data_IF_611557229280
#
_entry.id   IF_611557229280
#
_cell.length_a   1.000
_cell.length_b   1.000
_cell.length_c   1.000
_cell.angle_alpha   90.00
_cell.angle_beta   90.00
_cell.angle_gamma   90.00
#
_symmetry.space_group_name_H-M   'P 1'
#
loop_
_entity.id
_entity.type
_entity.pdbx_description
1 polymer ?
#
# COMPACT_ATOMS: atom_id res chain seq x y z
N UNK A 1 -9.68 -12.52 -11.22
CA UNK A 1 -8.04 -13.33 -10.82
C UNK A 1 -7.49 -12.84 -9.90
N UNK A 2 -6.46 -13.42 -9.02
CA UNK A 2 -6.16 -12.94 -7.87
C UNK A 2 -4.89 -12.57 -8.18
N UNK A 3 -4.32 -11.11 -8.17
CA UNK A 3 -2.73 -11.16 -8.79
C UNK A 3 -2.22 -11.70 -7.23
N UNK A 4 -0.82 -12.44 -8.10
CA UNK A 4 -0.34 -13.38 -6.88
C UNK A 4 1.15 -12.64 -7.32
N UNK A 5 2.06 -12.86 -6.50
CA UNK A 5 3.84 -12.73 -6.20
C UNK A 5 4.65 -13.64 -6.67
N UNK A 6 5.62 -12.90 -7.46
CA UNK A 6 7.04 -14.08 -7.77
C UNK A 6 8.24 -12.97 -7.02
N UNK A 7 9.39 -13.72 -6.98
CA UNK A 7 10.69 -13.55 -7.22
C UNK A 7 10.77 -12.66 -8.55
N UNK A 8 11.94 -11.92 -8.05
CA UNK A 8 12.45 -11.27 -9.56
C UNK A 8 13.88 -11.92 -9.94
N UNK A 9 13.76 -13.13 -8.86
CA UNK A 9 15.26 -13.99 -9.17
C UNK A 9 14.51 -15.39 -9.74
N UNK A 10 13.82 -16.24 -8.91
CA UNK A 10 13.10 -16.97 -9.27
C UNK A 10 11.65 -16.80 -9.48
N UNK A 11 10.70 -17.33 -10.52
CA UNK A 11 9.70 -17.28 -10.41
C UNK A 11 8.87 -18.40 -10.53
N UNK A 12 9.21 -19.39 -9.65
CA UNK A 12 8.74 -20.75 -10.03
C UNK A 12 7.73 -20.55 -8.68
N UNK A 13 8.05 -20.56 -7.56
CA UNK A 13 7.50 -19.97 -6.32
C UNK A 13 6.57 -18.65 -6.35
N UNK A 14 4.94 -19.25 -6.16
CA UNK A 14 4.09 -18.05 -6.07
C UNK A 14 3.64 -17.83 -4.90
N UNK A 15 3.36 -17.04 -4.33
CA UNK A 15 2.86 -16.52 -3.31
C UNK A 15 1.63 -15.10 -2.79
N UNK A 16 0.95 -15.38 -2.05
CA UNK A 16 -0.32 -14.21 -2.03
C UNK A 16 0.71 -12.94 -2.06
N UNK A 17 0.13 -11.76 -1.69
CA UNK A 17 0.36 -10.34 -1.19
C UNK A 17 0.81 -10.43 0.26
N UNK A 18 0.45 -11.05 0.94
CA UNK A 18 -0.14 -11.22 2.56
C UNK A 18 0.81 -12.10 2.97
N UNK A 19 1.44 -13.17 2.29
CA UNK A 19 2.58 -13.86 2.12
C UNK A 19 3.82 -13.08 1.82
N UNK A 20 3.49 -12.40 0.98
CA UNK A 20 5.02 -11.38 0.27
C UNK A 20 5.48 -10.66 1.32
N UNK A 21 4.62 -9.95 1.92
CA UNK A 21 4.86 -9.02 2.78
C UNK A 21 5.16 -9.12 4.05
N UNK A 22 4.91 -10.64 5.05
CA UNK A 22 5.66 -11.16 5.88
C UNK A 22 6.51 -11.79 5.36
N UNK A 23 6.95 -12.44 4.45
CA UNK A 23 8.63 -12.46 3.74
C UNK A 23 9.46 -11.80 4.24
N UNK A 24 9.18 -10.06 3.49
CA UNK A 24 9.93 -9.20 2.79
C UNK A 24 10.75 -9.47 1.93
N UNK A 25 11.87 -10.38 1.75
CA UNK A 25 12.83 -10.48 0.80
C UNK A 25 12.63 -11.97 0.67
N UNK A 26 12.62 -12.29 -0.63
CA UNK A 26 11.98 -13.73 -0.85
C UNK A 26 13.50 -14.33 -0.84
N UNK A 27 13.22 -15.80 -0.13
CA UNK A 27 14.43 -17.06 -0.06
C UNK A 27 15.39 -16.61 -0.71
N UNK A 28 15.64 -16.34 -1.81
CA UNK A 28 16.72 -16.23 -3.47
C UNK A 28 17.39 -14.64 -2.98
N UNK A 29 16.79 -14.10 -2.48
CA UNK A 29 17.52 -12.57 -2.09
C UNK A 29 17.05 -11.98 -2.97
N UNK A 30 15.93 -12.15 -4.24
CA UNK A 30 15.28 -11.33 -5.21
C UNK A 30 13.98 -10.56 -3.81
N UNK A 31 13.51 -9.53 -5.03
CA UNK A 31 11.94 -8.89 -4.16
C UNK A 31 10.71 -9.79 -4.80
N UNK A 32 9.93 -9.48 -3.98
CA UNK A 32 8.38 -10.11 -4.63
C UNK A 32 8.03 -8.82 -5.38
N UNK A 33 7.58 -9.54 -6.61
CA UNK A 33 6.75 -8.60 -7.54
C UNK A 33 5.55 -9.18 -7.95
N UNK A 34 4.54 -8.28 -8.58
CA UNK A 34 3.04 -9.37 -8.60
C UNK A 34 3.49 -9.78 -10.06
N UNK A 35 2.34 -10.60 -10.31
CA UNK A 35 2.92 -11.98 -11.64
C UNK A 35 2.29 -10.71 -12.90
N UNK A 36 1.69 -9.73 -12.70
CA UNK A 36 1.09 -8.73 -13.78
C UNK A 36 0.87 -7.23 -12.74
N UNK A 37 0.48 -6.66 -13.56
CA UNK A 37 0.31 -5.32 -13.46
C UNK A 37 -1.39 -5.57 -13.71
N UNK A 38 -2.01 -4.96 -12.12
CA UNK A 38 -3.38 -4.72 -12.61
C UNK A 38 -3.93 -3.25 -13.45
N UNK A 39 -5.17 -3.67 -13.65
CA UNK A 39 -5.54 -1.66 -14.69
C UNK A 39 -6.66 -1.92 -13.63
N UNK A 40 -6.48 -0.61 -13.44
CA UNK A 40 -7.63 0.58 -12.58
C UNK A 40 -8.94 0.27 -13.80
N UNK A 41 -9.52 -0.21 -12.41
CA UNK A 41 -11.80 -0.39 -13.08
C UNK A 41 -11.85 1.05 -12.87
N UNK A 42 -11.19 2.28 -12.45
CA UNK A 42 -11.65 3.50 -12.50
C UNK A 42 -11.15 4.34 -13.56
N UNK A 43 -12.11 5.79 -13.86
CA UNK A 43 -11.21 6.22 -14.33
C UNK A 43 -10.33 7.54 -14.19
N UNK A 44 -9.38 8.75 -14.81
CA UNK A 44 -8.58 9.66 -13.89
C UNK A 44 -9.67 10.72 -13.14
N UNK A 45 -10.81 10.76 -14.15
CA UNK A 45 -11.95 11.60 -13.44
C UNK A 45 -12.73 10.91 -12.12
N UNK A 46 -12.58 10.15 -12.08
CA UNK A 46 -13.52 9.30 -10.78
C UNK A 46 -12.50 9.08 -9.65
N UNK A 47 -11.06 9.32 -10.17
CA UNK A 47 -10.23 8.67 -8.89
C UNK A 47 -9.93 10.76 -8.35
N UNK A 48 -9.82 11.73 -9.60
CA UNK A 48 -10.00 12.94 -9.11
C UNK A 48 -11.06 13.43 -8.25
N UNK A 49 -12.41 12.87 -8.64
CA UNK A 49 -13.36 13.20 -7.42
C UNK A 49 -12.83 12.89 -5.74
N UNK A 50 -11.86 11.86 -5.66
CA UNK A 50 -11.47 11.01 -4.50
C UNK A 50 -10.56 11.49 -3.60
N UNK A 51 -11.13 11.55 -1.99
CA UNK A 51 -9.67 11.46 -1.14
C UNK A 51 -8.65 10.59 -1.27
N UNK A 52 -7.71 11.05 -0.54
CA UNK A 52 -6.48 10.30 -0.29
C UNK A 52 -6.70 8.72 0.13
N UNK A 53 -7.85 8.37 0.78
CA UNK A 53 -7.86 7.15 1.36
C UNK A 53 -8.39 6.44 0.64
N UNK A 54 -9.51 6.93 -0.39
CA UNK A 54 -10.62 6.48 -0.85
C UNK A 54 -9.62 6.23 -2.54
N UNK A 55 -9.07 7.15 -2.88
CA UNK A 55 -6.86 6.41 -3.96
C UNK A 55 -6.28 5.62 -3.17
N UNK A 56 -6.11 5.49 -2.45
CA UNK A 56 -5.66 4.49 -1.68
C UNK A 56 -6.21 2.95 -1.70
N UNK A 57 -7.48 2.86 -1.58
CA UNK A 57 -8.49 1.86 -1.71
C UNK A 57 -8.66 1.29 -2.94
N UNK A 58 -8.95 2.15 -3.63
CA UNK A 58 -8.87 1.63 -5.10
C UNK A 58 -7.49 0.87 -5.51
N UNK A 59 -6.56 1.57 -5.46
CA UNK A 59 -5.28 1.48 -5.93
C UNK A 59 -4.69 -0.30 -5.20
N UNK A 60 -4.72 0.08 -3.48
CA UNK A 60 -4.40 -1.10 -2.95
C UNK A 60 -4.88 -2.69 -3.51
N UNK A 61 -6.39 -2.41 -3.46
CA UNK A 61 -7.52 -3.63 -3.44
C UNK A 61 -7.14 -4.60 -5.26
N UNK A 62 -6.46 -3.74 -5.78
CA UNK A 62 -6.34 -4.69 -6.67
C UNK A 62 -4.78 -5.37 -6.56
N UNK A 63 -3.60 -4.77 -5.84
CA UNK A 63 -2.89 -5.11 -5.46
C UNK A 63 -2.75 -6.53 -4.57
N UNK A 64 -3.33 -5.81 -3.49
CA UNK A 64 -3.84 -6.76 -2.52
C UNK A 64 -4.58 -7.50 -2.49
N UNK A 65 -5.13 -8.55 -3.36
CA UNK A 65 -6.27 -9.12 -4.20
C UNK A 65 -6.93 -10.55 -3.00
N UNK A 66 -5.77 -10.53 -1.57
CA UNK A 66 -5.99 -11.91 -0.69
C UNK A 66 -6.51 -11.22 0.54
N UNK A 67 -6.59 -9.61 0.24
CA UNK A 67 -7.38 -8.82 1.51
C UNK A 67 -8.25 -8.42 1.39
N UNK A 68 -9.61 -8.48 2.49
CA UNK A 68 -10.71 -8.31 2.11
C UNK A 68 -11.10 -6.20 2.42
N UNK A 69 -11.85 -6.37 1.75
CA UNK A 69 -12.37 -4.74 1.80
C UNK A 69 -12.52 -3.96 3.15
N UNK A 70 -12.73 -4.48 4.12
CA UNK A 70 -12.50 -4.48 5.54
C UNK A 70 -10.94 -4.66 6.55
N UNK A 71 -10.30 -5.02 5.88
CA UNK A 71 -9.08 -5.11 6.43
C UNK A 71 -8.39 -4.12 5.71
N UNK A 72 -8.49 -3.64 4.36
CA UNK A 72 -7.85 -2.60 3.37
C UNK A 72 -8.58 -1.08 3.62
N UNK A 73 -9.54 -1.12 3.84
CA UNK A 73 -9.75 0.06 4.99
C UNK A 73 -10.12 0.41 6.33
N UNK A 74 -9.72 -0.79 7.11
CA UNK A 74 -8.80 -0.36 8.67
C UNK A 74 -7.20 -0.19 8.86
N UNK A 75 -6.87 -0.84 7.27
CA UNK A 75 -5.12 -0.58 6.90
C UNK A 75 -4.89 0.55 6.73
N UNK A 76 -5.59 1.51 5.72
CA UNK A 76 -5.44 2.44 5.47
C UNK A 76 -6.38 3.77 6.42
N UNK A 77 -7.42 3.85 6.65
CA UNK A 77 -7.77 4.82 7.97
C UNK A 77 -7.09 4.85 9.30
N UNK A 78 -6.04 3.61 9.87
CA UNK A 78 -5.39 3.62 10.91
C UNK A 78 -3.90 4.71 10.16
N UNK A 79 -3.79 3.90 9.59
CA UNK A 79 -2.48 4.68 8.78
C UNK A 79 -2.81 6.12 8.70
N UNK A 80 -3.17 6.50 7.67
CA UNK A 80 -3.66 8.26 7.24
C UNK A 80 -4.30 9.16 7.82
N UNK A 81 -4.38 8.93 9.26
CA UNK A 81 -4.86 9.52 10.33
C UNK A 81 -4.54 11.06 10.77
N UNK A 82 -4.80 11.22 12.05
CA UNK A 82 -3.99 12.59 12.53
C UNK A 82 -2.81 12.92 12.84
N UNK A 83 -2.27 11.75 12.61
CA UNK A 83 -0.81 11.47 12.06
C UNK A 83 0.23 12.54 11.26
N UNK A 84 -0.57 12.52 10.25
CA UNK A 84 -0.63 13.49 9.39
C UNK A 84 -1.22 14.91 9.83
N UNK A 85 0.09 15.94 9.44
CA UNK A 85 -0.84 17.34 10.15
C UNK A 85 -1.76 17.89 8.98
N UNK A 86 -1.93 17.27 8.33
CA UNK A 86 -2.99 18.05 7.21
C UNK A 86 -4.02 16.67 6.86
N UNK A 87 -5.08 17.23 6.32
CA UNK A 87 -6.26 16.33 6.17
C UNK A 87 -6.20 15.43 4.85
N UNK A 88 -5.24 16.49 3.58
CA UNK A 88 -5.16 15.65 1.99
C UNK A 88 -4.22 14.83 2.08
N UNK A 89 -3.49 14.49 3.23
CA UNK A 89 -2.46 14.01 3.43
C UNK A 89 -0.93 13.61 2.54
N UNK A 90 -1.09 14.09 1.54
CA UNK A 90 -0.13 14.53 0.40
C UNK A 90 -0.33 15.53 -0.64
N UNK A 91 -0.44 16.78 0.07
CA UNK A 91 -1.39 18.02 -0.25
C UNK A 91 -0.54 18.49 -1.90
N UNK A 92 -0.68 19.09 -2.56
CA UNK A 92 -0.15 19.77 -4.08
C UNK A 92 0.06 21.10 -3.63
N UNK A 93 0.97 21.83 -3.98
CA UNK A 93 1.43 23.48 -3.68
C UNK A 93 2.07 23.90 -5.00
N UNK A 94 1.63 25.02 -5.37
CA UNK A 94 2.42 25.84 -6.74
C UNK A 94 3.36 26.65 -5.86
N UNK A 95 4.31 26.56 -6.63
CA UNK A 95 5.14 27.39 -6.16
C UNK A 95 6.47 27.67 -7.29
N UNK A 96 6.62 29.12 -7.23
CA UNK A 96 7.79 29.42 -8.68
C UNK A 96 7.69 29.04 -9.76
N UNK A 97 6.62 28.62 -10.50
CA UNK A 97 6.32 28.15 -12.04
C UNK A 97 6.08 26.73 -11.84
N UNK A 98 6.31 25.96 -11.03
CA UNK A 98 5.93 23.67 -10.45
C UNK A 98 5.32 24.05 -9.50
N UNK A 99 4.86 22.78 -9.54
CA UNK A 99 3.70 22.04 -8.78
C UNK A 99 4.80 21.16 -7.47
N UNK A 100 4.32 20.96 -6.63
CA UNK A 100 5.24 20.29 -5.43
C UNK A 100 3.74 19.62 -4.92
N UNK A 101 4.69 18.17 -4.90
CA UNK A 101 3.48 17.25 -3.81
C UNK A 101 4.60 16.97 -2.62
N UNK A 102 3.99 17.54 -1.53
CA UNK A 102 4.52 17.42 -0.11
C UNK A 102 4.15 16.02 0.28
N UNK A 103 5.33 15.42 0.48
CA UNK A 103 4.82 14.03 1.33
C UNK A 103 5.67 14.02 3.01
N UNK A 104 5.60 15.74 3.39
CA UNK A 104 6.35 15.62 4.62
C UNK A 104 5.25 15.71 5.66
N UNK A 105 4.40 15.61 5.09
CA UNK A 105 3.23 16.11 6.82
C UNK A 105 2.83 14.88 7.66
N UNK A 106 3.82 13.79 7.43
CA UNK A 106 4.09 12.80 8.77
C UNK A 106 4.95 13.06 9.94
N UNK A 107 4.64 12.22 10.63
CA UNK A 107 5.25 12.31 12.02
C UNK A 107 7.09 12.49 11.67
N UNK A 108 7.25 12.19 10.81
CA UNK A 108 9.22 12.17 10.56
C UNK A 108 9.48 13.09 9.80
N UNK A 109 8.29 13.89 8.90
CA UNK A 109 8.79 14.92 8.13
C UNK A 109 9.71 14.83 6.89
N UNK A 110 8.68 13.49 6.82
CA UNK A 110 9.79 12.58 5.48
C UNK A 110 8.88 11.20 4.53
N UNK A 111 9.19 11.76 3.48
CA UNK A 111 8.32 10.61 2.56
C UNK A 111 8.24 9.09 3.30
N UNK A 112 8.90 8.79 4.01
CA UNK A 112 8.88 7.26 4.36
C UNK A 112 7.65 7.02 5.36
N UNK A 113 6.88 8.48 5.55
CA UNK A 113 6.21 7.87 6.51
C UNK A 113 4.56 7.75 5.83
N UNK A 114 4.56 8.15 4.53
CA UNK A 114 3.61 7.41 3.03
C UNK A 114 3.84 5.94 3.77
N UNK A 115 4.63 5.20 3.46
CA UNK A 115 4.84 3.69 3.31
C UNK A 115 4.91 2.90 4.52
N UNK A 116 5.62 3.68 5.28
CA UNK A 116 6.13 3.34 6.83
C UNK A 116 4.66 3.69 8.15
N UNK A 117 3.62 4.36 7.69
CA UNK A 117 2.57 4.61 8.30
C UNK A 117 1.54 3.23 8.32
N UNK A 118 1.50 2.60 6.60
CA UNK A 118 0.44 1.70 6.81
C UNK A 118 0.70 0.03 7.13
N UNK A 119 2.76 0.49 6.68
CA UNK A 119 3.30 -0.93 6.53
C UNK A 119 2.67 -1.88 8.49
N UNK A 120 2.93 -1.49 9.24
CA UNK A 120 2.66 -2.03 10.32
C UNK A 120 1.34 -2.73 10.69
N UNK A 121 0.32 -1.66 10.01
CA UNK A 121 -1.20 -2.33 9.64
C UNK A 121 -1.23 -3.53 9.09
N UNK A 122 -0.48 -3.23 7.64
CA UNK A 122 -0.80 -4.53 6.59
C UNK A 122 0.38 -6.05 7.13
N UNK A 123 1.07 -5.70 7.74
CA UNK A 123 2.17 -7.01 8.92
C UNK A 123 1.37 -7.33 9.51
N UNK A 124 0.24 -6.66 10.26
CA UNK A 124 -0.60 -7.25 11.25
C UNK A 124 -1.93 -8.03 11.12
N UNK A 125 -2.04 -7.44 9.82
CA UNK A 125 -3.29 -8.07 8.98
C UNK A 125 -3.27 -9.13 8.56
N UNK A 126 -1.70 -9.17 7.80
CA UNK A 126 -1.36 -10.37 7.29
C UNK A 126 -0.93 -11.49 7.99
N UNK A 127 -0.56 -11.15 8.91
CA UNK A 127 0.05 -12.09 10.35
C UNK A 127 -1.18 -12.46 10.74
N UNK A 128 -2.09 -12.32 10.93
CA UNK A 128 -3.69 -12.73 11.11
C UNK A 128 -4.54 -13.98 10.12
N UNK A 129 -4.14 -13.35 8.96
CA UNK A 129 -4.51 -13.89 7.79
C UNK A 129 -4.36 -15.06 7.51
N UNK A 130 -2.80 -15.02 7.74
CA UNK A 130 -2.11 -16.14 7.45
C UNK A 130 -1.80 -17.24 9.10
N UNK A 131 -2.50 -17.17 9.86
CA UNK A 131 -2.60 -17.94 10.70
C UNK A 131 -1.14 -18.06 11.91
N UNK A 132 -0.67 -16.62 11.82
CA UNK A 132 1.35 -16.90 12.38
C UNK A 132 0.68 -15.75 13.36
N UNK A 133 1.10 -16.96 14.76
CA UNK A 133 0.91 -16.51 16.32
C UNK A 133 2.16 -16.03 16.39
N UNK A 134 2.25 -14.80 17.10
CA UNK A 134 4.01 -14.51 17.39
C UNK A 134 3.99 -15.37 18.72
N UNK A 135 5.14 -16.09 18.43
CA UNK A 135 6.04 -16.28 19.54
C UNK A 135 6.74 -15.64 20.52
#
# INVERSE_FOLDING_TARGET
MSVEYVSTRDKSDKVTASQAILKGLAPDGGLYVPTEIPKLDKTFEELAEMDYKQVAYEVMKLMLSDFTEDELKHCITSAYDSKFDTEEIAPMTYADGAYYLELFHGKTIAFKDMALSILPHLMTTAAKKNNIKNE
#
